data_IF_303329086077
#
_entry.id   IF_303329086077
#
_cell.length_a   1.000
_cell.length_b   1.000
_cell.length_c   1.000
_cell.angle_alpha   90.00
_cell.angle_beta   90.00
_cell.angle_gamma   90.00
#
_symmetry.space_group_name_H-M   'P 1'
#
loop_
_entity.id
_entity.type
_entity.pdbx_description
1 polymer ?
#
# COMPACT_ATOMS: atom_id res chain seq x y z
N UNK A 1 -18.50 -32.27 1.59
CA UNK A 1 -18.13 -31.39 0.35
C UNK A 1 -18.83 -30.16 1.10
N UNK A 2 -19.68 -30.00 1.68
CA UNK A 2 -20.38 -28.70 2.17
C UNK A 2 -19.80 -27.99 2.79
N UNK A 3 -19.30 -27.98 3.79
CA UNK A 3 -18.04 -27.07 4.56
C UNK A 3 -17.04 -26.17 4.16
N UNK A 4 -16.38 -26.09 2.91
CA UNK A 4 -15.63 -25.03 2.22
C UNK A 4 -15.83 -23.52 2.06
N UNK A 5 -17.46 -23.82 1.76
CA UNK A 5 -17.80 -22.18 1.00
C UNK A 5 -18.71 -21.55 2.61
N UNK A 6 -18.80 -22.26 3.75
CA UNK A 6 -18.88 -21.60 4.69
C UNK A 6 -17.78 -20.24 5.20
N UNK A 7 -16.67 -20.33 4.94
CA UNK A 7 -15.26 -19.70 5.23
C UNK A 7 -15.08 -19.28 3.82
N UNK A 8 -14.90 -20.18 2.96
CA UNK A 8 -14.56 -19.16 1.68
C UNK A 8 -14.90 -17.96 0.99
N UNK A 9 -16.44 -17.74 1.38
CA UNK A 9 -17.37 -16.70 0.79
C UNK A 9 -17.43 -15.32 1.93
N UNK A 10 -17.04 -15.60 3.22
CA UNK A 10 -16.75 -15.11 4.12
C UNK A 10 -15.15 -14.43 3.84
N UNK A 11 -14.45 -14.90 3.27
CA UNK A 11 -12.66 -14.55 2.97
C UNK A 11 -12.93 -13.75 1.45
N UNK A 12 -14.18 -13.22 0.64
CA UNK A 12 -14.35 -12.32 -0.08
C UNK A 12 -13.67 -11.09 -0.02
N UNK A 13 -14.28 -10.61 0.60
CA UNK A 13 -13.98 -9.18 1.79
C UNK A 13 -12.45 -8.78 1.84
N UNK A 14 -12.20 -9.90 2.74
CA UNK A 14 -10.41 -9.70 2.90
C UNK A 14 -9.64 -10.19 1.74
N UNK A 15 -9.74 -10.97 0.76
CA UNK A 15 -9.23 -10.97 -0.45
C UNK A 15 -9.61 -9.90 -1.60
N UNK A 16 -10.48 -9.35 -1.70
CA UNK A 16 -10.66 -8.44 -2.27
C UNK A 16 -10.09 -6.84 -1.79
N UNK A 17 -9.76 -6.97 -0.90
CA UNK A 17 -9.33 -5.67 0.57
C UNK A 17 -7.61 -6.32 -0.11
N UNK A 18 -7.02 -7.54 0.43
CA UNK A 18 -5.68 -7.64 -0.37
C UNK A 18 -5.02 -7.63 -1.48
N UNK A 19 -5.96 -7.57 -2.54
CA UNK A 19 -5.92 -7.42 -4.08
C UNK A 19 -5.65 -6.02 -4.02
N UNK A 20 -6.57 -4.84 -3.34
CA UNK A 20 -6.03 -3.41 -3.74
C UNK A 20 -4.76 -2.98 -3.02
N UNK A 21 -4.40 -3.57 -1.51
CA UNK A 21 -3.96 -2.74 -0.86
C UNK A 21 -2.39 -3.67 -1.58
N UNK A 22 -2.45 -4.34 -2.28
CA UNK A 22 -0.99 -4.71 -3.16
C UNK A 22 -1.24 -4.32 -4.29
N UNK A 23 -1.97 -3.81 -4.23
CA UNK A 23 -2.37 -3.22 -6.10
C UNK A 23 -1.28 -1.92 -5.74
N UNK A 24 -1.87 -0.85 -4.66
CA UNK A 24 -1.20 0.50 -4.29
C UNK A 24 -0.13 0.69 -3.62
N UNK A 25 0.43 -0.62 -3.14
CA UNK A 25 1.62 -0.86 -2.76
C UNK A 25 2.40 -0.79 -3.61
N UNK A 26 1.97 -1.81 -4.88
CA UNK A 26 3.50 -1.74 -5.85
C UNK A 26 3.21 -0.94 -6.80
N UNK A 27 2.33 0.07 -6.59
CA UNK A 27 1.87 1.36 -7.76
C UNK A 27 2.43 2.45 -7.20
N UNK A 28 2.65 2.63 -5.98
CA UNK A 28 3.41 3.78 -5.15
C UNK A 28 4.33 3.36 -5.25
N UNK A 29 5.49 2.73 -4.70
CA UNK A 29 6.77 2.70 -4.84
C UNK A 29 7.24 2.67 -6.25
N UNK A 30 7.23 2.45 -7.82
CA UNK A 30 7.79 2.79 -8.78
C UNK A 30 7.12 3.89 -9.28
N UNK A 31 6.07 4.23 -9.07
CA UNK A 31 5.89 5.51 -9.24
C UNK A 31 6.17 6.39 -8.68
N UNK A 32 6.90 6.56 -7.39
CA UNK A 32 7.58 7.40 -6.69
C UNK A 32 9.00 7.06 -7.30
N UNK A 33 9.44 6.38 -7.24
CA UNK A 33 10.84 6.51 -8.24
C UNK A 33 11.29 6.30 -9.45
N UNK A 34 10.43 6.33 -10.50
CA UNK A 34 9.73 6.92 -11.80
C UNK A 34 9.81 8.37 -11.75
N UNK A 35 9.02 9.12 -10.82
CA UNK A 35 8.86 10.50 -10.74
C UNK A 35 10.17 11.65 -10.38
N UNK A 36 10.69 10.78 -9.06
CA UNK A 36 11.84 11.74 -8.66
C UNK A 36 13.24 10.80 -8.66
N UNK A 37 13.93 11.12 -10.27
CA UNK A 37 14.52 10.42 -11.31
C UNK A 37 15.74 11.47 -11.34
N UNK A 38 15.51 12.53 -10.40
CA UNK A 38 16.31 14.17 -10.82
C UNK A 38 17.62 13.34 -9.63
N UNK A 39 18.35 14.09 -9.54
CA UNK A 39 20.28 14.22 -8.58
C UNK A 39 19.60 14.44 -7.39
N UNK A 40 18.31 15.96 -7.46
CA UNK A 40 18.07 16.11 -6.64
C UNK A 40 16.36 16.49 -6.55
N UNK A 41 15.30 16.08 -5.49
CA UNK A 41 14.49 16.19 -5.37
C UNK A 41 13.50 17.71 -4.25
N UNK A 42 12.77 18.62 -4.88
CA UNK A 42 12.33 19.34 -4.02
C UNK A 42 11.09 18.91 -3.40
N UNK A 43 11.00 19.16 -2.27
CA UNK A 43 10.54 18.82 -1.16
C UNK A 43 8.78 19.16 -1.31
N UNK A 44 8.76 20.51 -1.53
CA UNK A 44 7.43 21.41 -1.25
C UNK A 44 6.82 21.42 -2.38
N UNK A 45 7.43 20.92 -4.20
CA UNK A 45 6.80 20.76 -5.20
C UNK A 45 7.91 20.98 -5.82
N UNK A 46 7.53 20.62 -7.53
CA UNK A 46 8.10 20.85 -8.81
C UNK A 46 9.13 22.08 -8.79
N UNK A 47 8.46 23.35 -7.83
CA UNK A 47 9.01 24.70 -8.92
C UNK A 47 9.74 25.75 -7.58
N UNK A 48 9.91 24.43 -6.10
CA UNK A 48 10.87 24.80 -5.20
C UNK A 48 11.96 24.90 -5.59
N UNK A 49 12.65 25.89 -5.56
CA UNK A 49 14.50 25.26 -5.57
C UNK A 49 14.95 25.51 -4.25
N UNK A 50 14.42 26.01 -3.31
CA UNK A 50 14.65 26.25 -1.74
C UNK A 50 15.14 25.56 -0.55
N UNK A 51 13.66 24.57 -1.13
CA UNK A 51 13.70 23.22 -0.20
C UNK A 51 14.29 22.23 -1.17
N UNK A 52 15.38 21.81 -1.36
CA UNK A 52 15.99 20.20 -2.06
C UNK A 52 16.46 19.31 -0.97
N UNK A 53 16.60 18.13 -1.50
CA UNK A 53 17.19 17.38 -0.65
C UNK A 53 18.00 16.15 -2.01
N UNK A 54 19.03 15.53 -1.85
CA UNK A 54 20.08 14.89 -2.95
C UNK A 54 18.90 13.41 -2.82
N UNK A 55 18.50 13.18 -3.94
CA UNK A 55 17.71 11.71 -4.43
C UNK A 55 17.72 10.52 -3.67
N UNK A 56 19.51 10.47 -3.39
CA UNK A 56 19.48 9.21 -2.68
C UNK A 56 19.35 9.36 -0.57
N UNK A 57 19.28 10.31 -0.16
CA UNK A 57 18.63 10.51 1.35
C UNK A 57 17.20 10.81 1.01
N UNK A 58 16.38 10.91 0.14
CA UNK A 58 15.04 11.11 -0.18
C UNK A 58 14.33 9.30 -0.22
N UNK A 59 15.63 8.39 -1.42
CA UNK A 59 15.05 7.13 -1.09
C UNK A 59 14.86 6.72 -0.11
N UNK A 60 16.23 6.51 0.90
CA UNK A 60 16.44 6.12 2.73
C UNK A 60 15.66 6.56 2.97
N UNK A 61 15.36 7.95 3.19
CA UNK A 61 13.53 8.50 4.14
C UNK A 61 12.06 7.56 3.77
N UNK A 62 12.47 7.83 2.15
CA UNK A 62 10.89 7.01 1.42
C UNK A 62 10.69 5.69 2.08
N UNK A 63 12.41 5.00 2.05
CA UNK A 63 12.39 3.47 2.32
C UNK A 63 11.68 3.05 3.52
N UNK A 64 12.65 4.06 5.01
CA UNK A 64 12.41 4.17 6.27
C UNK A 64 10.95 4.24 6.72
N UNK A 65 10.42 5.04 5.73
CA UNK A 65 8.76 5.56 5.89
C UNK A 65 7.92 4.30 5.89
N UNK A 66 8.22 3.63 4.57
CA UNK A 66 6.84 2.24 4.21
C UNK A 66 7.77 1.12 5.28
N UNK A 67 9.24 0.66 5.06
CA UNK A 67 9.77 -0.01 5.85
C UNK A 67 8.72 -0.44 7.27
N UNK A 68 9.12 0.84 8.12
CA UNK A 68 8.24 1.22 9.40
C UNK A 68 7.12 1.41 9.35
N UNK A 69 6.29 1.57 8.86
CA UNK A 69 4.83 1.52 8.51
C UNK A 69 4.65 0.31 8.50
N UNK A 70 4.59 -0.67 7.53
CA UNK A 70 4.42 -2.24 7.78
C UNK A 70 4.60 -2.81 9.33
N UNK A 71 5.97 -2.15 9.49
CA UNK A 71 6.24 -3.11 11.09
C UNK A 71 5.03 -2.38 11.96
N UNK A 72 4.69 -1.06 12.31
CA UNK A 72 4.33 -0.86 13.33
C UNK A 72 3.17 -1.22 13.16
N UNK A 73 1.91 -1.24 11.76
CA UNK A 73 0.56 -1.32 11.40
C UNK A 73 0.54 -2.87 11.94
N UNK A 74 1.42 -4.07 11.83
CA UNK A 74 1.50 -5.55 12.11
C UNK A 74 1.16 -5.51 13.67
N UNK A 75 2.16 -4.79 13.93
CA UNK A 75 2.09 -4.77 15.88
C UNK A 75 0.64 -4.19 15.84
N UNK A 76 0.13 -3.20 15.79
CA UNK A 76 -1.06 -2.32 15.98
C UNK A 76 -2.34 -2.87 15.57
N UNK A 77 -2.38 -3.65 14.78
CA UNK A 77 -3.56 -4.90 14.31
C UNK A 77 -3.41 -5.90 15.53
N UNK A 78 -2.43 -6.54 16.00
CA UNK A 78 -2.66 -7.35 17.24
C UNK A 78 -3.24 -6.52 18.53
N UNK A 79 -3.20 -5.01 18.87
CA UNK A 79 -3.07 -4.52 19.83
C UNK A 79 -4.36 -3.97 20.05
N UNK A 80 -5.27 -3.99 18.80
CA UNK A 80 -6.68 -3.83 18.59
C UNK A 80 -7.52 -4.51 19.17
N UNK A 81 -8.22 -5.04 20.12
CA UNK A 81 -9.27 -6.08 20.63
C UNK A 81 -10.75 -6.00 19.42
N UNK A 82 -10.43 -7.31 18.56
CA UNK A 82 -11.41 -7.37 16.92
C UNK A 82 -12.75 -9.10 17.74
N UNK A 83 -13.39 -7.85 18.99
CA UNK A 83 -14.14 -8.65 19.51
C UNK A 83 -15.32 -9.56 18.59
N UNK A 84 -15.64 -9.21 17.67
CA UNK A 84 -17.22 -9.58 16.61
C UNK A 84 -16.58 -9.38 15.17
N UNK A 85 -17.52 -9.85 14.09
CA UNK A 85 -17.16 -9.76 12.55
C UNK A 85 -16.75 -8.80 12.54
N UNK A 86 -18.12 -7.75 12.73
CA UNK A 86 -18.57 -6.33 12.48
C UNK A 86 -17.02 -5.26 12.78
N UNK A 87 -16.14 -6.09 13.96
CA UNK A 87 -15.04 -5.38 14.10
C UNK A 87 -14.30 -5.32 13.23
N UNK A 88 -14.01 -6.45 12.58
CA UNK A 88 -12.86 -6.89 11.90
C UNK A 88 -13.04 -6.17 9.95
N UNK A 89 -14.60 -5.95 9.95
CA UNK A 89 -14.75 -5.55 8.91
C UNK A 89 -14.68 -4.02 8.92
N UNK A 90 -14.43 -3.26 10.23
CA UNK A 90 -14.53 -1.74 10.27
C UNK A 90 -12.90 -1.68 10.32
N UNK A 91 -12.45 -2.66 11.09
CA UNK A 91 -10.56 -2.50 10.85
C UNK A 91 -10.11 -2.94 9.58
N UNK A 92 -10.68 -3.59 8.33
CA UNK A 92 -10.31 -3.76 7.34
C UNK A 92 -10.82 -2.65 5.98
N UNK A 93 -11.68 -1.83 6.97
CA UNK A 93 -11.73 -0.57 5.85
C UNK A 93 -11.29 0.58 6.32
N UNK A 94 -10.36 0.88 7.65
CA UNK A 94 -9.57 1.48 7.89
C UNK A 94 -8.44 1.49 7.28
N UNK A 95 -7.85 0.20 7.16
CA UNK A 95 -6.52 -0.39 6.17
C UNK A 95 -6.15 0.15 4.83
N UNK A 96 -7.55 -0.18 5.00
CA UNK A 96 -8.24 0.15 2.58
C UNK A 96 -8.60 1.28 2.42
N UNK A 97 -8.77 2.22 3.46
CA UNK A 97 -8.84 3.47 3.42
C UNK A 97 -7.82 4.38 3.22
N UNK A 98 -6.92 4.15 4.54
CA UNK A 98 -5.35 4.30 4.49
C UNK A 98 -4.55 4.23 3.12
N UNK A 99 -4.73 2.71 2.37
CA UNK A 99 -4.54 2.41 1.51
C UNK A 99 -4.46 3.60 0.08
N UNK A 100 -5.79 3.81 0.21
CA UNK A 100 -6.06 4.77 -0.77
C UNK A 100 -5.98 5.90 -0.83
N UNK A 101 -5.89 6.84 0.22
CA UNK A 101 -5.22 7.94 0.76
C UNK A 101 -3.79 8.05 0.28
N UNK A 102 -3.03 6.75 0.60
CA UNK A 102 -1.49 7.00 0.45
C UNK A 102 -1.38 7.10 -1.17
N UNK A 103 -2.40 6.36 -1.96
CA UNK A 103 -2.21 6.24 -3.42
C UNK A 103 -2.57 7.42 -4.01
N UNK A 104 -3.80 8.53 -3.39
CA UNK A 104 -3.92 9.66 -3.77
C UNK A 104 -3.18 10.91 -3.39
N UNK A 105 -2.52 10.93 -2.47
CA UNK A 105 -1.22 11.65 -2.00
C UNK A 105 -0.20 11.64 -2.75
N UNK A 106 0.18 10.28 -3.78
CA UNK A 106 0.96 9.83 -4.54
C UNK A 106 0.65 10.81 -6.14
N UNK A 107 -0.01 10.65 -6.53
CA UNK A 107 -0.64 11.16 -7.37
C UNK A 107 -0.59 12.94 -7.58
N UNK A 108 -0.46 13.10 -6.42
CA UNK A 108 -0.20 15.35 -6.19
C UNK A 108 1.44 15.96 -6.16
N UNK A 109 2.35 14.62 -6.52
CA UNK A 109 3.54 14.83 -7.24
C UNK A 109 4.87 15.73 -6.07
N UNK A 110 4.00 15.82 -5.02
CA UNK A 110 5.08 16.77 -4.02
C UNK A 110 5.86 15.65 -3.39
N UNK A 111 7.05 15.60 -3.33
CA UNK A 111 7.64 14.48 -2.45
C UNK A 111 7.77 14.30 -0.96
N UNK A 112 7.18 15.40 -0.54
CA UNK A 112 6.96 15.36 1.08
C UNK A 112 5.56 14.45 1.48
N UNK A 113 4.47 15.25 0.19
CA UNK A 113 3.04 13.67 0.50
C UNK A 113 3.70 12.73 0.08
N UNK A 114 5.15 12.57 -0.81
CA UNK A 114 4.97 11.18 -1.40
C UNK A 114 5.85 9.92 0.47
N UNK A 115 6.60 10.85 1.36
CA UNK A 115 7.13 9.75 2.37
C UNK A 115 5.58 9.58 3.16
N UNK A 116 4.51 10.63 3.30
CA UNK A 116 3.03 10.47 3.99
C UNK A 116 2.18 9.67 3.29
N UNK A 117 2.47 9.21 1.67
CA UNK A 117 2.24 8.92 0.87
C UNK A 117 2.39 6.79 1.11
N UNK A 118 3.81 6.91 1.26
CA UNK A 118 4.42 5.75 1.07
C UNK A 118 4.12 4.86 2.93
N UNK A 119 4.38 6.02 3.90
CA UNK A 119 3.54 5.45 5.21
C UNK A 119 2.01 5.50 5.00
N UNK A 120 1.08 5.81 4.55
CA UNK A 120 -0.04 5.50 4.45
C UNK A 120 -0.40 4.15 3.83
N UNK A 121 0.12 4.14 2.41
CA UNK A 121 -0.59 2.98 1.75
C UNK A 121 0.28 1.48 2.65
N UNK A 122 1.24 1.43 3.17
CA UNK A 122 2.04 0.18 4.00
C UNK A 122 1.59 0.23 5.18
N UNK A 123 1.35 1.36 5.74
CA UNK A 123 0.60 1.16 7.39
C UNK A 123 -1.08 0.20 6.80
N UNK A 124 -1.92 0.67 6.02
CA UNK A 124 -3.12 0.23 5.56
C UNK A 124 -2.75 -1.22 4.99
N UNK A 125 -1.53 -1.32 4.16
CA UNK A 125 -1.57 -2.99 3.72
C UNK A 125 -1.74 -3.98 5.19
N UNK A 126 -0.06 -3.62 5.18
CA UNK A 126 0.35 -4.52 6.95
C UNK A 126 -0.74 -4.20 8.11
N UNK A 127 -1.71 -3.38 8.44
CA UNK A 127 -2.83 -3.20 9.21
C UNK A 127 -3.86 -4.00 8.16
N UNK A 128 -3.94 -4.24 7.68
CA UNK A 128 -4.84 -5.04 6.60
C UNK A 128 -4.33 -6.95 6.43
N UNK A 129 -3.29 -6.87 6.61
CA UNK A 129 -2.64 -7.89 7.20
C UNK A 129 -2.49 -9.04 8.08
N UNK A 130 -2.77 -7.56 9.48
CA UNK A 130 -2.49 -8.46 10.41
C UNK A 130 -4.12 -8.80 10.92
N UNK A 131 -5.10 -7.50 10.57
CA UNK A 131 -6.43 -7.95 10.36
C UNK A 131 -7.12 -9.31 9.85
N UNK A 132 -6.65 -9.35 9.01
CA UNK A 132 -6.99 -10.53 8.02
C UNK A 132 -6.33 -12.03 8.29
N UNK A 133 -4.74 -12.30 8.87
CA UNK A 133 -4.13 -13.63 9.48
C UNK A 133 -5.11 -13.81 10.71
N UNK A 134 -5.53 -12.54 11.35
CA UNK A 134 -6.12 -12.84 13.08
C UNK A 134 -7.91 -13.32 12.74
N UNK A 135 -8.12 -13.01 11.75
CA UNK A 135 -9.89 -13.29 11.04
C UNK A 135 -9.66 -14.87 10.83
N UNK A 136 -8.23 -15.43 10.14
CA UNK A 136 -8.29 -16.52 9.22
C UNK A 136 -7.95 -17.36 10.56
N UNK A 137 -7.52 -16.96 11.38
CA UNK A 137 -6.93 -17.43 12.84
C UNK A 137 -8.13 -17.98 14.02
N UNK A 138 -8.81 -17.77 13.85
CA UNK A 138 -10.33 -17.73 14.85
C UNK A 138 -11.35 -17.86 14.38
N UNK A 139 -11.65 -17.48 13.00
CA UNK A 139 -12.97 -17.77 11.91
C UNK A 139 -12.97 -18.85 11.50
N UNK A 140 -11.49 -19.50 10.87
CA UNK A 140 -11.22 -20.32 9.77
C UNK A 140 -11.30 -21.54 10.78
N UNK A 141 -11.82 -22.85 9.78
CA UNK A 141 -11.72 -24.15 11.32
C UNK A 141 -9.93 -24.58 10.69
N UNK A 142 -9.47 -24.72 11.63
CA UNK A 142 -7.50 -25.46 11.72
C UNK A 142 -7.65 -26.19 10.37
N UNK A 143 -8.47 -27.25 9.96
CA UNK A 143 -8.06 -27.86 8.90
C UNK A 143 -8.15 -27.06 7.91
N UNK A 144 -8.62 -26.03 7.68
CA UNK A 144 -8.12 -25.06 6.22
C UNK A 144 -7.68 -23.73 6.50
N UNK A 145 -7.22 -23.37 7.47
CA UNK A 145 -6.55 -22.55 7.93
C UNK A 145 -5.20 -22.33 7.10
N UNK A 146 -4.33 -23.00 6.36
CA UNK A 146 -3.37 -23.09 5.70
C UNK A 146 -4.12 -23.02 4.51
N UNK A 147 -4.18 -23.84 3.79
CA UNK A 147 -5.54 -23.33 2.67
C UNK A 147 -5.99 -21.76 2.34
N UNK A 148 -7.04 -21.38 3.44
CA UNK A 148 -7.55 -20.42 3.35
C UNK A 148 -6.20 -18.99 3.00
N UNK A 149 -5.02 -19.10 3.98
CA UNK A 149 -3.90 -18.29 3.85
C UNK A 149 -3.39 -18.47 2.66
N UNK A 150 -3.12 -19.94 1.96
CA UNK A 150 -2.28 -19.77 0.53
C UNK A 150 -3.19 -18.66 -0.41
N UNK A 151 -4.90 -18.96 -0.42
CA UNK A 151 -5.37 -18.66 -1.26
C UNK A 151 -5.33 -17.29 -0.94
N UNK A 152 -5.58 -16.68 -0.33
CA UNK A 152 -5.78 -15.11 0.18
C UNK A 152 -4.38 -14.52 -0.10
N UNK A 153 -3.39 -15.24 0.18
CA UNK A 153 -1.96 -14.56 -0.30
C UNK A 153 -2.08 -14.32 -2.02
N UNK A 154 -2.40 -15.87 -2.65
CA UNK A 154 -2.29 -16.13 -3.95
C UNK A 154 -3.10 -14.93 -4.98
N UNK A 155 -4.29 -14.70 -4.47
CA UNK A 155 -5.06 -13.94 -4.94
C UNK A 155 -4.58 -12.03 -4.83
N UNK A 156 -3.75 -11.57 -3.41
CA UNK A 156 -2.95 -10.58 -3.43
C UNK A 156 -2.34 -10.07 -4.23
N UNK A 157 -1.53 -11.79 -4.97
CA UNK A 157 -0.15 -11.46 -5.89
C UNK A 157 -1.01 -11.05 -7.02
N UNK A 158 -2.40 -11.30 -7.59
CA UNK A 158 -3.02 -10.69 -8.71
C UNK A 158 -3.21 -9.11 -8.20
N UNK A 159 -3.30 -8.21 -7.42
CA UNK A 159 -3.37 -7.18 -7.07
C UNK A 159 -1.82 -6.41 -7.18
N UNK A 160 -0.58 -6.92 -6.59
CA UNK A 160 0.89 -6.75 -6.65
C UNK A 160 1.51 -6.71 -8.56
N UNK A 161 0.76 -7.99 -9.38
CA UNK A 161 1.16 -7.56 -11.05
C UNK A 161 0.24 -6.56 -11.38
N UNK A 162 -1.09 -6.59 -11.57
CA UNK A 162 -1.49 -5.34 -11.89
C UNK A 162 -0.86 -4.02 -11.24
N UNK A 163 -0.51 -3.49 -10.50
CA UNK A 163 -0.17 -2.49 -9.69
C UNK A 163 1.43 -2.35 -10.25
N UNK A 164 2.38 -3.05 -10.34
CA UNK A 164 3.40 -3.29 -11.53
C UNK A 164 3.65 -3.11 -12.87
N UNK A 165 2.65 -3.05 -13.45
CA UNK A 165 2.00 -2.66 -14.49
C UNK A 165 1.71 -1.45 -15.19
N UNK A 166 1.44 -0.57 -14.18
CA UNK A 166 0.61 0.87 -14.20
C UNK A 166 1.71 1.92 -13.76
N UNK A 167 2.43 1.86 -13.38
CA UNK A 167 4.06 2.85 -12.99
C UNK A 167 3.88 3.71 -13.94
N UNK A 168 4.00 3.50 -15.24
CA UNK A 168 3.89 4.62 -16.05
C UNK A 168 2.53 5.61 -16.42
N UNK A 169 1.69 4.83 -16.36
CA UNK A 169 0.00 5.75 -16.20
C UNK A 169 0.29 6.43 -15.31
N UNK A 170 0.42 6.03 -14.49
CA UNK A 170 0.68 7.22 -13.01
C UNK A 170 1.72 8.10 -13.21
N UNK A 171 2.63 7.68 -13.64
CA UNK A 171 4.14 8.93 -13.98
C UNK A 171 3.43 9.70 -14.99
N UNK A 172 2.69 9.80 -16.03
CA UNK A 172 2.26 10.07 -16.86
C UNK A 172 1.28 11.07 -16.62
N UNK A 173 0.55 11.16 -15.35
CA UNK A 173 -0.94 11.75 -14.54
C UNK A 173 -0.01 12.32 -13.62
N UNK A 174 1.35 12.07 -12.73
CA UNK A 174 1.39 13.01 -11.90
C UNK A 174 2.68 14.36 -12.75
N UNK A 175 3.30 14.09 -13.79
CA UNK A 175 4.25 14.84 -14.50
C UNK A 175 3.25 15.53 -15.36
N UNK A 176 1.93 14.84 -15.92
CA UNK A 176 0.83 15.46 -16.83
C UNK A 176 1.74 16.34 -18.08
N UNK A 177 2.98 15.54 -18.99
CA UNK A 177 3.75 16.05 -19.49
C UNK A 177 4.50 16.81 -19.16
N UNK A 178 4.81 17.61 -17.93
CA UNK A 178 5.69 18.94 -17.95
C UNK A 178 7.42 17.49 -17.34
N UNK A 179 8.17 18.73 -17.81
CA UNK A 179 9.37 17.73 -17.60
C UNK A 179 10.02 19.24 -16.08
N UNK A 180 10.01 19.08 -15.04
CA UNK A 180 10.60 20.17 -13.94
C UNK A 180 12.37 19.41 -13.91
N UNK A 181 12.91 20.55 -13.65
CA UNK A 181 14.23 20.63 -13.62
C UNK A 181 14.36 19.19 -12.07
N UNK A 182 13.27 19.10 -11.28
CA UNK A 182 13.72 18.07 -9.68
C UNK A 182 12.98 17.24 -9.63
N UNK A 183 12.24 16.69 -11.58
CA UNK A 183 11.43 15.81 -11.09
C UNK A 183 10.76 15.95 -12.50
N UNK A 184 10.34 13.71 -12.90
CA UNK A 184 10.15 13.97 -14.53
C UNK A 184 10.95 13.46 -15.30
N UNK A 185 12.04 13.44 -15.39
CA UNK A 185 13.05 13.72 -16.59
C UNK A 185 12.78 12.40 -17.37
N UNK A 186 13.05 12.78 -18.58
CA UNK A 186 12.79 11.98 -19.52
C UNK A 186 14.17 10.66 -19.47
N UNK A 187 13.50 9.72 -19.41
CA UNK A 187 14.64 9.16 -19.57
C UNK A 187 14.20 7.99 -21.12
#
# INVERSE_FOLDING_TARGET
FQEWNQWLVKMIPFSLVNIMSHFVMELVLPAAFNTYNAPQVSLLGPNNDKYTMKTSWFIVLFSACFGGADIISRRFGYLIPLAGTSSFYTALGIGFICSLVGLYLTTQGIAMLALFSAFLAFFGSGFNYAVTARYIDRDVPRKHNLAAYSLWMFVGYGGAIAGSMLPGMVRQYICNGSVSQYQCLSH
#
